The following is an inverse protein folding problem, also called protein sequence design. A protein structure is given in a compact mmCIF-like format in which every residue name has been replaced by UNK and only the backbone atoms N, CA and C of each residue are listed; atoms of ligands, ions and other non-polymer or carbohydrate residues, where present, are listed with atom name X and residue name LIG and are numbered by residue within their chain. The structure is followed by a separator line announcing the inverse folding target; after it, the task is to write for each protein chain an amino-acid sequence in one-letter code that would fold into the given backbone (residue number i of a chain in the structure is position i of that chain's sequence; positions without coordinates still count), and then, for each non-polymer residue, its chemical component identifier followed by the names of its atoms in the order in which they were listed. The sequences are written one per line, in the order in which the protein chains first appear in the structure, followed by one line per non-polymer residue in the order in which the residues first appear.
data_IF_026084847315
#
_entry.id   IF_026084847315
#
_cell.length_a   1.000
_cell.length_b   1.000
_cell.length_c   1.000
_cell.angle_alpha   90.00
_cell.angle_beta   90.00
_cell.angle_gamma   90.00
#
_symmetry.space_group_name_H-M   'P 1'
#
loop_
_entity.id
_entity.type
_entity.pdbx_description
1 polymer ?
#
# COMPACT_ATOMS: atom_id res chain seq x y z
N UNK A 1 -9.44 11.24 5.18
CA UNK A 1 -10.29 9.65 5.00
C UNK A 1 -9.24 8.94 5.25
N UNK A 2 -9.16 8.13 6.06
CA UNK A 2 -8.12 7.30 7.07
C UNK A 2 -7.19 6.41 6.30
N UNK A 3 -6.62 5.63 5.39
CA UNK A 3 -6.74 3.94 4.96
C UNK A 3 -6.63 3.15 5.72
N UNK A 4 -7.19 2.49 6.45
CA UNK A 4 -8.02 1.25 7.63
C UNK A 4 -7.27 -0.32 6.71
N UNK A 5 -6.91 -0.72 7.71
CA UNK A 5 -6.43 -2.15 7.56
C UNK A 5 -7.36 -2.61 6.60
N UNK A 6 -8.67 -2.88 7.17
CA UNK A 6 -9.98 -3.19 6.56
C UNK A 6 -10.19 -3.08 5.17
N UNK A 7 -10.11 -1.68 4.44
CA UNK A 7 -9.74 -1.19 3.48
C UNK A 7 -9.03 -1.64 2.42
N UNK A 8 -7.72 -1.52 2.69
CA UNK A 8 -6.24 -1.91 2.49
C UNK A 8 -6.79 -3.55 2.00
N UNK A 9 -6.94 -4.19 2.51
CA UNK A 9 -7.13 -5.60 2.30
C UNK A 9 -8.62 -5.76 1.73
N UNK A 10 -9.48 -5.18 1.69
CA UNK A 10 -10.65 -5.34 0.46
C UNK A 10 -10.13 -4.74 -0.94
N UNK A 11 -9.46 -3.71 -1.02
CA UNK A 11 -8.73 -2.94 -2.48
C UNK A 11 -7.95 -3.93 -2.53
N UNK A 12 -7.06 -4.88 -1.95
CA UNK A 12 -5.95 -5.91 -2.39
C UNK A 12 -6.72 -6.91 -3.05
N UNK A 13 -7.78 -7.24 -2.07
CA UNK A 13 -8.28 -8.74 -2.30
C UNK A 13 -8.71 -8.70 -3.84
N UNK A 14 -9.89 -7.35 -4.14
CA UNK A 14 -10.50 -7.46 -5.36
C UNK A 14 -9.55 -7.27 -6.49
N UNK A 15 -8.07 -6.81 -5.99
CA UNK A 15 -7.44 -6.72 -7.56
C UNK A 15 -6.38 -7.56 -7.57
N UNK A 16 -6.28 -8.37 -6.67
CA UNK A 16 -4.93 -9.10 -6.72
C UNK A 16 -5.44 -10.46 -6.16
N UNK A 17 -6.51 -10.95 -5.85
CA UNK A 17 -6.86 -11.95 -5.09
C UNK A 17 -6.11 -12.50 -3.97
N UNK A 18 -5.49 -11.74 -3.11
CA UNK A 18 -4.68 -12.08 -2.44
C UNK A 18 -4.41 -11.16 -0.80
N UNK A 19 -4.18 -11.58 0.36
CA UNK A 19 -4.59 -10.81 1.57
C UNK A 19 -3.89 -10.03 1.71
N UNK A 20 -3.49 -8.41 2.22
CA UNK A 20 -2.34 -8.09 2.19
C UNK A 20 -1.69 -8.24 3.98
N UNK A 21 -0.49 -8.47 3.65
CA UNK A 21 0.04 -8.72 4.87
C UNK A 21 0.54 -7.42 6.42
N UNK A 22 0.25 -8.25 7.43
CA UNK A 22 0.56 -6.76 8.39
C UNK A 22 1.47 -5.63 7.85
N UNK A 23 2.81 -6.03 7.49
CA UNK A 23 3.89 -5.20 7.22
C UNK A 23 3.54 -4.08 5.84
N UNK A 24 2.94 -4.62 4.95
CA UNK A 24 2.07 -4.46 3.95
C UNK A 24 1.22 -2.89 3.93
N UNK A 25 0.68 -2.91 4.36
CA UNK A 25 -0.42 -2.63 5.25
C UNK A 25 0.37 -0.95 6.00
N UNK A 26 1.31 -1.56 6.83
CA UNK A 26 1.99 -0.37 7.47
C UNK A 26 2.32 0.64 7.02
N UNK A 27 3.31 0.15 5.69
CA UNK A 27 3.98 0.62 4.35
C UNK A 27 2.92 1.63 3.68
N UNK A 28 1.90 1.30 2.81
CA UNK A 28 0.83 2.03 2.63
C UNK A 28 0.68 3.33 3.56
N UNK A 29 0.16 2.81 4.60
CA UNK A 29 0.09 4.28 5.97
C UNK A 29 0.99 4.92 6.39
N UNK A 30 2.31 4.55 6.28
CA UNK A 30 3.31 5.71 6.22
C UNK A 30 3.23 6.09 5.24
N UNK A 31 3.54 5.41 4.01
CA UNK A 31 3.37 6.17 2.86
C UNK A 31 2.18 7.92 2.35
N UNK A 32 0.80 7.11 3.25
CA UNK A 32 -0.42 8.07 3.32
C UNK A 32 -0.06 9.23 4.02
N UNK A 33 0.49 9.18 5.13
CA UNK A 33 1.19 10.11 6.18
C UNK A 33 2.14 10.95 5.98
N UNK A 34 2.79 10.66 4.50
CA UNK A 34 4.12 11.28 4.32
C UNK A 34 5.46 10.99 4.50
N UNK A 35 5.81 9.93 4.79
CA UNK A 35 7.16 9.22 5.99
C UNK A 35 7.58 8.50 4.53
N UNK A 36 9.20 8.68 5.06
CA UNK A 36 9.78 8.02 4.19
C UNK A 36 10.35 6.79 4.81
N UNK A 37 10.34 5.37 4.20
CA UNK A 37 10.46 3.88 4.28
C UNK A 37 11.08 3.09 4.12
N UNK A 38 12.16 2.25 4.87
CA UNK A 38 12.79 1.60 4.40
C UNK A 38 11.94 0.43 4.86
N UNK A 39 12.30 -1.10 3.58
CA UNK A 39 11.60 -2.07 4.21
C UNK A 39 12.68 -2.88 4.61
N UNK A 40 12.62 -3.59 5.18
CA UNK A 40 13.64 -5.12 5.35
C UNK A 40 12.41 -5.75 5.99
N UNK A 41 12.48 -7.36 4.77
CA UNK A 41 12.10 -8.64 4.20
C UNK A 41 12.78 -8.99 3.23
N UNK A 42 12.73 -10.60 3.70
CA UNK A 42 13.05 -11.70 2.42
C UNK A 42 12.26 -11.67 0.93
N UNK A 43 12.96 -11.72 0.54
CA UNK A 43 12.40 -11.50 -0.87
C UNK A 43 11.13 -13.09 -1.21
N UNK A 44 10.58 -12.35 -2.18
CA UNK A 44 9.26 -13.15 -1.81
C UNK A 44 8.23 -12.65 -0.92
N UNK A 45 8.55 -12.15 0.39
CA UNK A 45 7.68 -11.72 1.14
C UNK A 45 6.58 -10.55 0.49
N UNK A 46 6.43 -10.04 -0.52
CA UNK A 46 5.71 -9.34 -1.01
C UNK A 46 6.30 -7.96 -0.45
N UNK A 47 7.42 -7.52 -0.29
CA UNK A 47 7.73 -5.88 -0.20
C UNK A 47 7.29 -5.22 -1.19
N UNK A 48 7.94 -5.51 -2.48
CA UNK A 48 7.40 -4.41 -3.63
C UNK A 48 5.49 -4.51 -3.91
N UNK A 49 4.69 -5.17 -3.35
CA UNK A 49 3.37 -4.68 -3.58
C UNK A 49 2.80 -4.24 -2.26
N UNK A 50 3.76 -3.78 -1.20
CA UNK A 50 3.83 -3.02 -0.32
C UNK A 50 3.36 -1.54 -0.90
N UNK A 51 4.47 -1.18 -1.95
CA UNK A 51 4.90 -0.16 -2.24
C UNK A 51 3.32 0.03 -3.68
N UNK A 52 3.08 -0.98 -4.27
CA UNK A 52 1.78 -0.76 -5.34
C UNK A 52 0.66 -0.68 -4.31
N UNK A 53 0.47 -1.02 -3.57
CA UNK A 53 -0.70 -0.82 -2.43
C UNK A 53 -1.12 0.50 -2.11
N UNK A 54 -0.44 1.48 -1.69
CA UNK A 54 -0.49 2.95 -1.82
C UNK A 54 -0.87 3.52 -3.15
N UNK A 55 -0.23 2.98 -4.31
CA UNK A 55 -0.56 3.55 -5.28
C UNK A 55 -2.09 3.29 -5.86
N UNK A 56 -2.38 1.92 -5.70
CA UNK A 56 -3.48 1.86 -5.69
C UNK A 56 -4.27 2.19 -5.04
N UNK A 57 -4.16 2.37 -3.63
CA UNK A 57 -5.50 2.84 -2.73
C UNK A 57 -5.36 4.66 -3.09
N UNK A 58 -4.15 5.52 -3.18
CA UNK A 58 -4.19 6.28 -4.10
C UNK A 58 -5.35 7.04 -5.22
N UNK A 59 -5.31 5.84 -6.28
CA UNK A 59 -6.03 5.57 -7.01
C UNK A 59 -7.56 5.28 -6.63
N UNK A 60 -8.10 4.65 -6.08
CA UNK A 60 -9.46 4.24 -5.56
C UNK A 60 -9.79 5.48 -4.55
N UNK A 61 -9.05 6.54 -4.03
CA UNK A 61 -9.33 7.56 -3.56
C UNK A 61 -9.54 9.01 -4.24
N UNK A 62 -9.30 9.04 -5.39
CA UNK A 62 -9.27 9.26 -6.82
C UNK A 62 -7.83 10.83 -6.74
N UNK A 63 -6.92 10.40 -5.82
CA UNK A 63 -5.99 11.52 -5.40
C UNK A 63 -5.31 11.90 -6.30
N UNK A 64 -5.26 13.32 -6.76
CA UNK A 64 -4.41 14.30 -8.09
C UNK A 64 -3.11 14.08 -7.86
N UNK A 65 -2.68 13.40 -9.23
CA UNK A 65 -1.10 12.91 -8.93
C UNK A 65 -0.45 13.69 -8.90
N UNK A 66 0.13 13.05 -7.56
CA UNK A 66 1.63 13.61 -7.11
C UNK A 66 2.49 12.15 -7.65
N UNK A 67 3.67 13.13 -8.31
CA UNK A 67 4.90 12.03 -9.24
C UNK A 67 5.03 11.32 -8.14
N UNK A 68 5.09 10.00 -8.16
CA UNK A 68 5.07 8.79 -7.40
C UNK A 68 7.24 8.49 -8.44
N UNK A 69 8.18 8.66 -7.75
CA UNK A 69 9.19 7.91 -7.99
C UNK A 69 9.44 7.25 -7.38
N UNK A 70 9.86 5.74 -7.59
CA UNK A 70 9.78 4.64 -7.14
C UNK A 70 11.56 4.28 -6.93
#
# INVERSE_FOLDING_TARGET
SHWTDDKIREVVQKKFSVRAYYFQIQVAQAIYSGKNIIGYAPTGAGKTLSFWIAMLMAKEDKMKRHKVTV
#
